data_IF_035282257981
#
_entry.id   IF_035282257981
#
_cell.length_a   1.000
_cell.length_b   1.000
_cell.length_c   1.000
_cell.angle_alpha   90.00
_cell.angle_beta   90.00
_cell.angle_gamma   90.00
#
_symmetry.space_group_name_H-M   'P 1'
#
loop_
_entity.id
_entity.type
_entity.pdbx_description
1 polymer ?
#
# COMPACT_ATOMS: atom_id res chain seq x y z
N UNK A 1 -7.13 -0.07 -52.25
CA UNK A 1 -6.04 -1.44 -52.60
C UNK A 1 -6.60 -2.15 -53.81
N UNK A 2 -5.80 -2.47 -54.49
CA UNK A 2 -5.61 -3.80 -55.19
C UNK A 2 -4.98 -4.70 -53.96
N UNK A 3 -5.87 -5.92 -54.39
CA UNK A 3 -5.24 -7.41 -53.69
C UNK A 3 -5.40 -8.19 -55.09
N UNK A 4 -4.60 -9.36 -54.35
CA UNK A 4 -4.74 -10.60 -55.09
C UNK A 4 -6.42 -11.00 -54.73
N UNK A 5 -6.72 -11.34 -53.65
CA UNK A 5 -7.90 -11.85 -53.41
C UNK A 5 -8.27 -11.34 -51.98
N UNK A 6 -9.13 -11.12 -51.82
CA UNK A 6 -9.70 -10.61 -50.53
C UNK A 6 -10.24 -11.50 -49.41
N UNK A 7 -9.89 -13.16 -49.30
CA UNK A 7 -10.43 -14.40 -49.00
C UNK A 7 -9.60 -14.21 -47.35
N UNK A 8 -10.67 -14.29 -46.50
CA UNK A 8 -9.86 -14.29 -45.26
C UNK A 8 -10.36 -12.94 -44.85
N UNK A 9 -10.65 -11.61 -45.25
CA UNK A 9 -10.68 -10.52 -45.20
C UNK A 9 -12.35 -10.54 -44.30
N UNK A 10 -12.15 -9.22 -43.23
CA UNK A 10 -13.75 -9.05 -43.20
C UNK A 10 -13.90 -7.51 -43.06
N UNK A 11 -14.85 -6.96 -43.35
CA UNK A 11 -15.89 -6.01 -43.05
C UNK A 11 -15.66 -5.44 -41.74
N UNK A 12 -14.93 -4.65 -41.26
CA UNK A 12 -14.51 -4.11 -39.88
C UNK A 12 -13.50 -4.71 -38.80
N UNK A 13 -13.02 -5.68 -40.10
CA UNK A 13 -11.88 -6.03 -39.50
C UNK A 13 -10.28 -5.32 -40.05
N UNK A 14 -9.09 -6.05 -39.54
CA UNK A 14 -7.83 -5.38 -39.99
C UNK A 14 -7.10 -6.18 -40.82
N UNK A 15 -6.31 -5.29 -41.67
CA UNK A 15 -5.52 -5.56 -42.29
C UNK A 15 -3.39 -4.94 -41.81
N UNK A 16 -2.73 -5.26 -41.69
CA UNK A 16 -1.44 -4.66 -42.01
C UNK A 16 -0.64 -4.60 -43.19
N UNK A 17 0.24 -3.67 -43.85
CA UNK A 17 1.22 -3.66 -44.75
C UNK A 17 2.56 -2.92 -44.26
N UNK A 18 3.30 -3.44 -44.09
CA UNK A 18 4.72 -3.26 -43.41
C UNK A 18 4.33 -2.97 -41.93
N UNK A 19 4.70 -1.64 -41.38
CA UNK A 19 3.74 -1.14 -40.18
C UNK A 19 2.80 -0.36 -40.11
N UNK A 20 2.08 -0.23 -40.96
CA UNK A 20 0.63 0.33 -40.98
C UNK A 20 -0.34 -0.07 -40.86
N UNK A 21 -1.30 -0.12 -39.90
CA UNK A 21 -2.79 -0.64 -39.39
C UNK A 21 -3.93 0.15 -40.56
N UNK A 22 -4.79 -1.06 -40.89
CA UNK A 22 -5.94 0.09 -41.73
C UNK A 22 -6.81 -0.66 -41.08
N UNK A 23 -8.17 -0.01 -41.26
CA UNK A 23 -9.60 -1.47 -40.99
C UNK A 23 -9.88 -1.22 -42.63
N UNK A 24 -10.63 -2.36 -42.57
CA UNK A 24 -11.71 -2.62 -43.51
C UNK A 24 -12.92 -2.32 -43.67
N UNK A 25 -12.96 -1.52 -44.58
CA UNK A 25 -14.42 -0.73 -44.54
C UNK A 25 -15.44 -1.34 -45.93
N UNK A 26 -14.94 -1.72 -46.90
CA UNK A 26 -16.02 -2.30 -47.65
C UNK A 26 -14.90 -3.51 -48.61
N UNK A 27 -15.63 -3.90 -49.80
CA UNK A 27 -14.78 -4.84 -50.80
C UNK A 27 -15.31 -4.77 -52.30
N UNK A 28 -14.92 -3.55 -52.41
CA UNK A 28 -15.58 -3.08 -53.97
C UNK A 28 -15.65 -4.00 -54.94
N UNK A 29 -14.56 -4.95 -54.90
CA UNK A 29 -14.20 -6.26 -55.89
C UNK A 29 -13.82 -7.34 -55.01
N UNK A 30 -13.82 -8.30 -55.81
CA UNK A 30 -12.90 -9.59 -55.63
C UNK A 30 -11.42 -9.51 -55.59
N UNK A 31 -10.87 -8.34 -56.04
CA UNK A 31 -9.39 -8.28 -55.95
C UNK A 31 -9.50 -6.90 -55.30
N UNK A 32 -10.25 -6.04 -54.99
CA UNK A 32 -10.18 -4.41 -54.26
C UNK A 32 -10.45 -4.25 -52.90
N UNK A 33 -9.65 -3.66 -51.92
CA UNK A 33 -10.13 -3.73 -50.78
C UNK A 33 -10.33 -2.08 -50.20
N UNK A 34 -11.51 -1.76 -50.17
CA UNK A 34 -11.37 -0.01 -49.57
C UNK A 34 -10.92 -0.54 -48.19
N UNK A 35 -9.98 0.69 -47.76
CA UNK A 35 -10.18 0.26 -45.94
C UNK A 35 -9.59 2.08 -45.61
N UNK A 36 -9.41 2.63 -44.55
CA UNK A 36 -9.33 3.36 -43.41
C UNK A 36 -8.47 2.93 -43.03
N UNK A 37 -6.80 4.64 -42.66
CA UNK A 37 -5.83 4.06 -41.55
C UNK A 37 -6.97 3.94 -40.29
N UNK A 38 -6.40 3.00 -39.94
CA UNK A 38 -6.67 2.50 -38.07
C UNK A 38 -6.00 2.96 -37.31
N UNK A 39 -4.62 3.63 -37.39
CA UNK A 39 -3.73 3.63 -36.56
C UNK A 39 -3.60 5.48 -36.14
N UNK A 40 -3.22 5.77 -35.00
CA UNK A 40 -2.18 6.90 -34.50
C UNK A 40 -0.75 6.65 -34.70
N UNK A 41 0.37 7.05 -34.40
CA UNK A 41 1.22 6.19 -33.97
C UNK A 41 2.22 6.23 -35.37
N UNK A 42 2.02 6.25 -36.37
CA UNK A 42 2.66 5.40 -37.24
C UNK A 42 2.54 6.09 -38.42
N UNK A 43 3.83 6.58 -38.93
CA UNK A 43 3.70 7.41 -40.06
C UNK A 43 3.20 7.16 -41.68
N UNK A 44 2.56 8.15 -42.13
CA UNK A 44 1.72 7.63 -43.54
C UNK A 44 3.12 7.26 -44.49
N UNK A 45 3.02 6.17 -44.94
CA UNK A 45 4.12 5.11 -45.83
C UNK A 45 3.48 5.16 -47.05
N UNK A 46 4.38 5.31 -47.92
CA UNK A 46 4.10 4.57 -49.72
C UNK A 46 4.03 3.62 -49.71
N UNK A 47 3.07 2.47 -50.24
CA UNK A 47 3.27 1.02 -50.10
C UNK A 47 3.16 1.07 -52.05
N UNK A 48 4.04 0.13 -51.90
CA UNK A 48 4.43 -0.11 -53.38
C UNK A 48 3.46 -1.35 -54.17
N UNK A 49 3.63 -1.78 -55.18
CA UNK A 49 3.04 -2.94 -55.87
C UNK A 49 3.90 -4.43 -55.56
N UNK A 50 2.99 -5.37 -54.87
CA UNK A 50 3.41 -6.46 -54.39
C UNK A 50 4.16 -6.31 -52.97
N UNK A 51 3.81 -5.34 -52.03
CA UNK A 51 3.92 -5.09 -50.93
C UNK A 51 2.94 -6.01 -50.17
N UNK A 52 3.20 -6.74 -48.92
CA UNK A 52 2.80 -7.79 -48.30
C UNK A 52 1.63 -7.24 -47.58
N UNK A 53 0.37 -7.75 -47.48
CA UNK A 53 -1.14 -7.48 -46.88
C UNK A 53 -0.40 -8.60 -45.73
N UNK A 54 -0.88 -8.27 -44.19
CA UNK A 54 -0.97 -9.72 -43.76
C UNK A 54 -2.25 -9.10 -42.75
N UNK A 55 -3.63 -10.14 -42.94
CA UNK A 55 -4.61 -9.96 -42.31
C UNK A 55 -4.78 -10.52 -40.95
N UNK A 56 -5.33 -9.74 -39.90
CA UNK A 56 -5.30 -9.73 -38.68
C UNK A 56 -6.90 -10.35 -38.14
N UNK A 57 -6.93 -11.38 -37.45
CA UNK A 57 -8.21 -11.58 -36.92
C UNK A 57 -7.75 -11.51 -35.31
N UNK A 58 -9.28 -11.00 -34.63
CA UNK A 58 -9.06 -11.37 -33.14
C UNK A 58 -8.60 -12.52 -32.33
N UNK A 59 -7.61 -12.58 -31.90
CA UNK A 59 -7.13 -13.77 -31.00
C UNK A 59 -7.51 -13.91 -29.72
N UNK A 60 -8.42 -12.97 -29.17
CA UNK A 60 -9.05 -13.00 -27.73
C UNK A 60 -9.94 -12.26 -27.93
N UNK A 61 -11.38 -12.60 -27.38
CA UNK A 61 -12.47 -11.75 -28.55
C UNK A 61 -13.15 -11.19 -26.54
N UNK A 62 -12.68 -11.52 -25.63
CA UNK A 62 -12.83 -10.84 -23.94
C UNK A 62 -11.62 -9.56 -23.91
N UNK A 63 -12.71 -8.83 -23.80
CA UNK A 63 -11.15 -7.32 -23.55
C UNK A 63 -10.96 -7.59 -22.43
N UNK A 64 -10.05 -6.42 -21.41
CA UNK A 64 -9.54 -6.44 -20.31
C UNK A 64 -9.35 -5.10 -20.11
N UNK A 65 -9.20 -4.21 -18.73
CA UNK A 65 -8.90 -3.04 -18.30
C UNK A 65 -7.85 -2.78 -17.72
N UNK A 66 -7.17 -1.46 -18.03
CA UNK A 66 -5.86 -1.13 -17.32
C UNK A 66 -6.33 -1.17 -16.17
N UNK A 67 -4.87 -1.01 -15.25
CA UNK A 67 -4.90 -1.34 -13.82
C UNK A 67 -4.62 0.15 -13.14
N UNK A 68 -4.00 0.64 -14.29
CA UNK A 68 -3.38 2.18 -14.06
C UNK A 68 -3.58 3.56 -15.44
N UNK A 69 -3.99 4.66 -14.82
CA UNK A 69 -3.85 5.81 -16.03
C UNK A 69 -2.35 5.49 -16.74
N UNK A 70 -2.34 5.67 -18.34
CA UNK A 70 -1.13 5.42 -19.25
C UNK A 70 -1.24 6.68 -19.85
N UNK A 71 0.41 6.75 -19.55
CA UNK A 71 0.10 8.83 -20.62
C UNK A 71 0.67 8.20 -22.00
N UNK A 72 0.69 9.01 -22.87
CA UNK A 72 1.73 8.56 -24.17
C UNK A 72 2.82 8.19 -24.07
N UNK A 73 3.62 8.43 -23.45
CA UNK A 73 4.99 8.37 -22.60
C UNK A 73 5.39 7.38 -22.71
N UNK A 74 4.43 6.24 -21.97
CA UNK A 74 4.35 5.10 -20.90
C UNK A 74 4.85 4.12 -22.22
N UNK A 75 5.77 3.64 -22.16
CA UNK A 75 6.24 1.82 -22.52
C UNK A 75 5.73 0.86 -22.51
N UNK A 76 5.27 0.83 -21.21
CA UNK A 76 4.42 -0.42 -20.92
C UNK A 76 2.97 -0.39 -20.14
N UNK A 77 2.13 -1.15 -20.37
CA UNK A 77 1.05 -1.23 -19.82
C UNK A 77 0.52 -2.64 -19.03
N UNK A 78 0.06 -2.37 -18.03
CA UNK A 78 -0.37 -2.96 -17.16
C UNK A 78 -1.91 -3.25 -17.34
N UNK A 79 -2.21 -4.70 -16.97
CA UNK A 79 -3.79 -5.18 -17.50
C UNK A 79 -4.46 -6.01 -16.07
N UNK A 80 -5.74 -5.94 -15.67
CA UNK A 80 -6.39 -6.55 -14.79
C UNK A 80 -6.26 -8.12 -14.55
N UNK A 81 -6.48 -8.77 -15.62
CA UNK A 81 -6.53 -10.24 -15.91
C UNK A 81 -4.81 -10.61 -16.14
N UNK A 82 -4.45 -11.48 -15.06
CA UNK A 82 -3.32 -12.40 -15.75
C UNK A 82 -3.56 -13.69 -16.87
N UNK A 83 -2.84 -13.73 -17.46
CA UNK A 83 -2.36 -14.67 -18.59
C UNK A 83 -3.50 -14.29 -19.46
N UNK A 84 -3.46 -13.40 -20.40
CA UNK A 84 -4.82 -13.06 -21.53
C UNK A 84 -4.61 -13.83 -22.72
N UNK A 85 -3.00 -14.47 -22.86
CA UNK A 85 -3.02 -15.09 -23.93
C UNK A 85 -2.57 -14.42 -25.05
N UNK A 86 -2.13 -12.92 -24.71
CA UNK A 86 -0.89 -12.05 -25.42
C UNK A 86 0.33 -12.93 -25.23
N UNK A 87 0.70 -12.39 -26.58
CA UNK A 87 2.14 -12.68 -27.22
C UNK A 87 3.06 -11.52 -27.59
N UNK A 88 4.52 -11.55 -27.84
CA UNK A 88 5.09 -10.74 -28.63
C UNK A 88 4.97 -10.45 -29.78
N UNK A 89 4.22 -9.59 -30.67
CA UNK A 89 4.04 -9.02 -31.87
C UNK A 89 2.80 -9.34 -31.94
N UNK A 90 1.62 -9.56 -31.30
CA UNK A 90 0.13 -9.17 -30.81
C UNK A 90 -0.41 -7.74 -30.82
N UNK A 91 -1.48 -7.05 -31.73
CA UNK A 91 -1.45 -5.63 -31.31
C UNK A 91 -2.79 -5.61 -30.72
N UNK A 92 -3.02 -5.07 -29.80
CA UNK A 92 -3.96 -4.20 -28.83
C UNK A 92 -4.57 -3.04 -29.36
N UNK A 93 -5.88 -3.10 -28.82
CA UNK A 93 -6.69 -1.68 -29.36
C UNK A 93 -7.24 -1.43 -28.12
N UNK A 94 -6.31 0.13 -28.19
CA UNK A 94 -7.05 0.91 -26.57
C UNK A 94 -7.69 2.25 -26.95
N UNK A 95 -8.57 2.36 -27.07
CA UNK A 95 -9.89 3.91 -27.46
C UNK A 95 -9.65 3.25 -29.23
N UNK A 96 -9.05 4.50 -30.22
CA UNK A 96 -9.18 4.11 -30.86
C UNK A 96 -7.29 4.19 -31.51
N UNK A 97 -6.82 3.76 -30.64
CA UNK A 97 -5.11 4.02 -31.14
C UNK A 97 -4.84 2.27 -30.97
N UNK A 98 -3.93 1.46 -31.54
CA UNK A 98 -3.40 0.10 -31.48
C UNK A 98 -1.92 0.22 -31.67
N UNK A 99 -1.95 -0.75 -30.61
CA UNK A 99 -0.34 -0.79 -30.60
C UNK A 99 0.27 -2.05 -30.66
N UNK A 100 1.03 -2.01 -31.02
CA UNK A 100 2.70 -3.51 -31.29
C UNK A 100 2.62 -3.72 -30.12
N UNK A 101 2.60 -4.84 -29.73
CA UNK A 101 3.46 -4.93 -28.37
C UNK A 101 4.89 -6.10 -28.85
N UNK A 102 5.61 -5.61 -27.73
CA UNK A 102 7.01 -6.15 -28.26
C UNK A 102 7.04 -7.18 -27.26
N UNK A 103 6.64 -7.06 -26.09
CA UNK A 103 7.37 -8.40 -25.15
C UNK A 103 5.64 -7.99 -24.10
N UNK A 104 5.33 -9.58 -23.83
CA UNK A 104 4.09 -9.38 -22.75
C UNK A 104 4.95 -10.38 -21.58
N UNK A 105 4.51 -9.65 -20.84
CA UNK A 105 5.89 -10.50 -19.12
C UNK A 105 4.69 -10.61 -17.93
N UNK A 106 4.63 -11.59 -17.29
CA UNK A 106 3.90 -12.04 -16.14
C UNK A 106 3.87 -10.78 -15.13
N UNK A 107 2.89 -9.94 -14.52
CA UNK A 107 3.53 -8.86 -12.87
C UNK A 107 3.24 -9.72 -12.52
N UNK A 108 4.82 -9.34 -11.10
CA UNK A 108 5.27 -10.15 -10.16
C UNK A 108 4.65 -9.72 -8.94
N UNK A 109 4.01 -8.50 -9.39
CA UNK A 109 3.56 -7.95 -8.00
C UNK A 109 1.89 -8.16 -7.82
N UNK A 110 1.38 -8.01 -6.39
CA UNK A 110 -0.21 -8.56 -6.13
C UNK A 110 -0.82 -7.23 -5.80
N UNK A 111 -2.26 -7.42 -6.37
CA UNK A 111 -2.98 -6.22 -6.18
C UNK A 111 -3.43 -6.42 -4.36
N UNK A 112 -3.77 -5.10 -4.01
CA UNK A 112 -4.39 -5.34 -2.36
C UNK A 112 -4.95 -3.97 -2.40
N UNK A 113 -6.47 -4.29 -2.04
CA UNK A 113 -7.29 -3.08 -2.28
C UNK A 113 -7.71 -2.56 -0.53
N UNK A 114 -7.27 -1.11 -0.25
CA UNK A 114 -6.67 -0.63 1.06
C UNK A 114 -8.46 0.10 1.42
N UNK A 115 -9.17 -0.19 2.18
CA UNK A 115 -10.70 -0.09 2.43
C UNK A 115 -10.15 1.43 3.98
N UNK A 116 -10.56 2.86 3.62
CA UNK A 116 -10.25 3.66 4.40
C UNK A 116 -11.58 3.62 5.56
N UNK A 117 -11.83 3.98 6.87
CA UNK A 117 -12.95 4.30 7.25
C UNK A 117 -13.74 5.24 6.95
N UNK A 118 -13.01 6.43 6.58
CA UNK A 118 -13.29 8.04 5.93
C UNK A 118 -12.92 8.14 4.79
N UNK A 119 -13.64 9.17 3.76
CA UNK A 119 -13.09 9.62 2.62
C UNK A 119 -12.05 10.67 2.55
N UNK A 120 -11.12 10.25 1.55
CA UNK A 120 -9.69 11.20 1.15
C UNK A 120 -10.52 12.63 0.74
N UNK A 121 -10.68 13.84 1.29
CA UNK A 121 -10.94 14.96 0.51
C UNK A 121 -10.45 15.70 0.27
N UNK A 122 -9.50 14.99 -0.85
CA UNK A 122 -8.71 15.41 -1.80
C UNK A 122 -8.30 14.37 -2.75
N UNK A 123 -8.78 15.07 -4.14
CA UNK A 123 -8.15 13.86 -5.08
C UNK A 123 -6.77 13.11 -4.83
N UNK A 124 -6.71 12.07 -5.15
CA UNK A 124 -5.76 11.10 -5.07
C UNK A 124 -5.64 10.83 -6.89
N UNK A 125 -4.52 10.84 -7.87
CA UNK A 125 -4.08 10.60 -9.02
C UNK A 125 -3.28 9.12 -8.60
N UNK A 126 -3.19 8.62 -9.80
CA UNK A 126 -2.10 7.39 -9.83
C UNK A 126 -0.85 7.32 -9.67
N UNK A 127 -0.23 6.06 -9.14
CA UNK A 127 1.44 6.23 -9.38
C UNK A 127 1.72 7.06 -7.66
N UNK A 128 0.64 7.49 -6.57
CA UNK A 128 1.42 8.12 -5.72
C UNK A 128 1.80 7.34 -4.71
N UNK A 129 2.88 7.47 -3.80
CA UNK A 129 3.38 6.51 -3.16
C UNK A 129 2.66 7.11 -1.60
N UNK A 130 1.69 6.14 -0.92
CA UNK A 130 1.62 6.05 0.34
C UNK A 130 2.24 5.46 1.23
N UNK A 131 2.42 5.66 2.50
CA UNK A 131 2.82 5.48 4.32
C UNK A 131 1.70 4.59 4.76
N UNK A 132 1.79 3.70 5.00
CA UNK A 132 1.13 2.47 6.07
C UNK A 132 1.86 3.37 7.52
N UNK A 133 1.32 3.83 8.70
CA UNK A 133 1.59 3.98 9.78
C UNK A 133 0.82 3.23 10.63
N UNK A 134 1.29 1.62 11.55
CA UNK A 134 0.67 1.31 12.44
C UNK A 134 0.87 1.72 13.92
N UNK A 135 0.01 1.56 14.76
CA UNK A 135 0.06 1.77 16.66
C UNK A 135 -0.09 3.21 16.60
N UNK A 136 -0.29 4.09 15.63
CA UNK A 136 0.07 5.53 16.21
C UNK A 136 -0.88 5.78 17.23
N UNK A 137 -0.37 6.75 18.49
CA UNK A 137 -1.49 7.92 19.07
C UNK A 137 -2.86 7.97 18.68
N UNK A 138 -3.96 7.97 18.72
CA UNK A 138 -4.94 9.01 17.88
C UNK A 138 -5.58 10.43 18.62
N UNK A 139 -4.45 10.20 20.34
CA UNK A 139 -4.67 10.93 21.00
C UNK A 139 -3.64 12.04 21.07
N UNK A 140 -3.65 13.41 20.67
CA UNK A 140 -2.92 14.28 20.79
C UNK A 140 -3.35 15.44 21.89
N UNK A 141 -2.41 15.85 22.78
CA UNK A 141 -2.50 16.99 23.55
C UNK A 141 -1.56 18.38 22.98
N UNK A 142 -1.72 19.50 22.56
CA UNK A 142 -0.48 20.84 22.87
C UNK A 142 0.50 19.74 22.02
N UNK A 143 0.08 19.65 20.60
CA UNK A 143 2.09 19.06 20.27
C UNK A 143 2.82 17.85 21.21
N UNK A 144 1.73 16.91 22.18
CA UNK A 144 2.62 15.51 22.74
C UNK A 144 1.93 14.13 22.24
N UNK A 145 3.00 13.74 22.24
CA UNK A 145 2.38 12.09 22.04
C UNK A 145 2.21 11.39 23.38
N UNK A 146 1.29 10.82 23.64
CA UNK A 146 0.66 10.14 24.99
C UNK A 146 0.93 8.68 24.58
N UNK A 147 2.58 8.40 23.88
CA UNK A 147 3.06 6.81 23.37
C UNK A 147 3.83 7.23 23.94
N UNK A 148 4.84 8.11 24.63
CA UNK A 148 6.25 7.87 25.47
C UNK A 148 5.76 9.51 25.95
N UNK A 149 5.27 9.30 27.47
CA UNK A 149 5.36 10.45 28.06
C UNK A 149 6.91 11.18 28.37
N UNK A 150 6.97 12.68 28.12
CA UNK A 150 8.62 12.80 27.96
C UNK A 150 9.53 13.13 27.38
N UNK A 151 9.09 12.20 25.74
CA UNK A 151 9.90 12.12 24.80
C UNK A 151 9.36 13.43 24.02
N UNK A 152 8.32 14.37 24.09
CA UNK A 152 8.30 15.77 23.37
C UNK A 152 7.28 15.39 22.03
N UNK A 153 7.95 16.19 21.01
CA UNK A 153 7.24 16.00 19.70
C UNK A 153 7.36 14.74 18.97
N UNK A 154 6.77 14.55 17.96
CA UNK A 154 6.47 13.11 17.09
C UNK A 154 8.07 12.97 16.43
N UNK A 155 8.57 14.10 15.93
CA UNK A 155 10.29 13.55 15.43
C UNK A 155 11.04 13.15 16.41
N UNK A 156 10.79 13.13 17.97
CA UNK A 156 11.40 12.65 18.84
C UNK A 156 11.37 11.29 19.79
N UNK A 157 9.68 11.16 19.19
CA UNK A 157 9.36 9.96 20.07
C UNK A 157 9.72 9.09 18.76
N UNK A 158 9.37 9.27 17.41
CA UNK A 158 10.40 8.33 16.22
C UNK A 158 9.53 7.45 15.98
N UNK A 159 7.94 6.83 16.33
CA UNK A 159 7.30 6.29 15.99
C UNK A 159 7.23 5.99 14.55
N UNK A 160 7.68 4.58 13.95
CA UNK A 160 7.34 2.99 14.64
C UNK A 160 9.17 2.91 15.49
N UNK A 161 9.76 3.02 15.22
CA UNK A 161 11.18 3.42 15.49
C UNK A 161 11.47 3.59 17.49
N UNK A 162 12.65 3.50 18.10
CA UNK A 162 12.95 3.64 19.54
C UNK A 162 12.83 5.26 19.55
N UNK A 163 12.40 5.78 20.49
CA UNK A 163 12.71 7.07 20.96
C UNK A 163 14.23 7.86 21.09
N UNK A 164 14.50 9.35 20.37
CA UNK A 164 15.70 10.01 20.35
C UNK A 164 16.21 10.20 20.98
N UNK A 165 15.24 10.06 22.57
CA UNK A 165 15.45 10.39 23.70
C UNK A 165 14.53 9.41 24.37
N UNK A 166 15.22 9.07 25.99
CA UNK A 166 14.86 8.47 26.71
C UNK A 166 13.66 9.07 27.42
N UNK A 167 12.11 8.61 27.75
CA UNK A 167 10.85 9.17 28.06
C UNK A 167 11.29 9.19 29.97
N UNK A 168 10.49 10.55 30.00
CA UNK A 168 10.78 11.10 31.42
C UNK A 168 9.47 10.96 32.40
N UNK A 169 9.73 9.66 32.97
CA UNK A 169 8.62 9.36 34.33
C UNK A 169 7.98 10.02 35.01
N UNK A 170 8.75 11.55 35.36
CA UNK A 170 8.24 12.70 36.44
C UNK A 170 7.50 13.42 35.47
N UNK A 171 7.19 13.05 33.98
CA UNK A 171 6.46 13.97 33.22
C UNK A 171 4.81 13.54 33.45
N UNK A 172 4.90 12.23 33.36
CA UNK A 172 3.35 11.26 33.84
C UNK A 172 2.77 12.07 35.21
N UNK A 173 2.97 12.82 35.89
CA UNK A 173 2.44 13.63 37.23
C UNK A 173 2.45 15.08 37.09
N UNK A 174 1.45 15.63 37.90
CA UNK A 174 2.59 17.10 37.87
C UNK A 174 2.10 16.87 39.51
N UNK A 175 2.78 17.95 40.33
CA UNK A 175 2.02 17.69 41.95
C UNK A 175 2.35 19.13 42.53
N UNK A 176 1.17 19.64 43.19
CA UNK A 176 0.99 21.00 43.42
C UNK A 176 1.24 21.35 45.06
N UNK A 177 1.33 21.84 45.57
CA UNK A 177 1.38 22.43 47.18
C UNK A 177 0.59 23.42 47.06
N UNK A 178 -0.37 23.26 48.48
CA UNK A 178 -0.32 22.31 49.41
C UNK A 178 -0.59 20.54 49.53
N UNK A 179 -1.41 20.58 48.56
CA UNK A 179 -1.88 18.87 48.54
C UNK A 179 -1.50 17.86 48.65
N UNK A 180 -1.80 16.73 49.09
CA UNK A 180 -1.34 15.64 49.23
C UNK A 180 -2.43 15.10 47.97
N UNK A 181 -1.65 14.92 46.94
CA UNK A 181 -2.54 13.84 46.18
C UNK A 181 -2.00 12.33 45.81
N UNK A 182 -3.13 11.68 46.02
CA UNK A 182 -3.04 10.10 45.47
C UNK A 182 -3.13 9.88 44.37
N UNK A 183 -2.18 9.60 43.42
CA UNK A 183 -2.05 9.13 41.85
C UNK A 183 -2.03 7.83 41.46
N UNK A 184 -2.66 7.36 40.89
CA UNK A 184 -2.32 6.16 40.38
C UNK A 184 -2.47 6.48 38.59
N UNK A 185 -0.78 5.63 38.46
CA UNK A 185 -0.67 5.67 36.98
C UNK A 185 -0.17 4.28 36.38
N UNK A 186 -0.68 4.19 35.35
CA UNK A 186 0.35 3.20 34.35
C UNK A 186 1.06 3.47 33.30
N UNK A 187 2.60 3.65 33.01
CA UNK A 187 3.05 3.65 32.15
C UNK A 187 2.87 2.92 30.78
N UNK A 188 3.74 3.33 29.93
CA UNK A 188 3.82 2.68 28.62
C UNK A 188 4.29 1.01 28.89
N UNK A 189 4.83 0.44 29.53
CA UNK A 189 5.24 -0.87 29.69
C UNK A 189 3.80 -1.77 30.63
N UNK A 190 3.12 -0.81 30.89
CA UNK A 190 2.00 -1.35 31.79
C UNK A 190 2.11 -1.45 33.28
N UNK A 191 3.61 -0.52 33.90
CA UNK A 191 3.71 -0.91 35.65
C UNK A 191 2.80 -0.04 36.06
N UNK A 192 2.24 -0.43 36.88
CA UNK A 192 1.33 -0.08 38.03
C UNK A 192 1.99 0.68 39.71
N UNK A 193 1.95 1.97 39.56
CA UNK A 193 1.77 2.80 40.61
C UNK A 193 0.85 3.29 41.02
N UNK A 194 1.10 3.17 42.43
CA UNK A 194 0.10 4.67 43.27
C UNK A 194 1.05 5.15 43.97
N UNK A 195 1.29 6.66 43.73
CA UNK A 195 2.37 7.17 44.62
C UNK A 195 3.55 7.00 44.45
N UNK A 196 4.44 7.16 44.88
CA UNK A 196 5.96 6.61 45.28
C UNK A 196 5.69 5.65 46.07
N UNK A 197 4.80 4.61 46.58
CA UNK A 197 4.45 3.93 47.73
C UNK A 197 4.17 2.70 47.47
N UNK A 198 3.78 2.53 45.96
CA UNK A 198 3.46 1.39 46.18
C UNK A 198 3.49 0.98 44.49
N UNK A 199 4.21 -0.36 43.63
CA UNK A 199 4.63 -0.44 42.21
C UNK A 199 4.12 -1.67 41.85
N UNK A 200 3.51 -1.99 40.74
CA UNK A 200 3.80 -3.08 40.51
C UNK A 200 4.21 -3.23 38.33
N UNK A 201 5.50 -3.80 38.40
CA UNK A 201 6.16 -4.32 36.94
C UNK A 201 5.64 -5.11 36.76
N UNK A 202 5.18 -4.96 35.00
CA UNK A 202 4.29 -5.85 34.40
C UNK A 202 5.79 -7.03 34.10
N UNK A 203 6.29 -6.40 33.50
CA UNK A 203 7.63 -6.25 32.53
C UNK A 203 8.48 -7.50 33.45
N UNK A 204 8.38 -7.35 34.52
CA UNK A 204 9.71 -7.73 35.35
C UNK A 204 9.03 -8.72 36.36
N UNK A 205 7.54 -8.55 36.94
CA UNK A 205 6.59 -9.25 37.61
C UNK A 205 7.60 -8.70 39.34
N UNK A 206 7.84 -7.53 39.60
CA UNK A 206 8.08 -7.26 40.89
C UNK A 206 7.51 -5.94 41.03
N UNK A 207 6.70 -6.23 42.78
CA UNK A 207 5.63 -5.72 43.66
C UNK A 207 7.02 -5.05 44.69
N UNK A 208 6.95 -4.06 44.38
CA UNK A 208 7.04 -2.95 45.94
C UNK A 208 6.39 -2.03 46.64
N UNK A 209 6.49 -2.16 47.81
CA UNK A 209 5.67 -1.63 48.78
C UNK A 209 6.83 -0.82 50.08
N UNK A 210 6.35 0.35 50.05
CA UNK A 210 7.02 0.68 50.70
C UNK A 210 6.75 0.94 52.68
N UNK A 211 6.94 0.14 53.14
CA UNK A 211 6.74 -0.39 54.71
C UNK A 211 7.46 0.95 55.60
N UNK A 212 7.81 2.16 55.37
CA UNK A 212 7.93 2.94 56.19
C UNK A 212 6.89 4.06 56.24
N UNK A 213 6.11 4.34 54.87
CA UNK A 213 4.96 5.40 54.49
C UNK A 213 3.70 4.47 54.87
N UNK A 214 3.58 3.02 55.08
CA UNK A 214 2.27 2.14 55.56
C UNK A 214 2.16 1.60 56.58
N UNK A 215 0.94 2.09 57.36
CA UNK A 215 1.12 0.96 58.44
C UNK A 215 0.28 -0.06 58.09
N UNK A 216 1.13 -1.37 58.74
CA UNK A 216 1.33 -2.36 58.53
C UNK A 216 0.41 -3.19 59.69
N UNK A 217 -0.23 -2.18 60.77
CA UNK A 217 -0.72 -3.05 61.66
C UNK A 217 -2.41 -3.28 61.30
N UNK A 218 -2.73 -4.61 61.19
CA UNK A 218 -3.76 -5.24 60.29
C UNK A 218 -3.59 -5.85 59.10
N UNK A 219 -2.48 -6.00 59.07
CA UNK A 219 -2.37 -7.45 57.94
C UNK A 219 -1.81 -8.11 58.29
N UNK A 220 -3.48 -9.33 58.51
CA UNK A 220 -3.86 -10.55 58.56
C UNK A 220 -2.34 -11.47 58.47
N UNK A 221 -1.76 -11.60 56.96
CA UNK A 221 -1.11 -12.42 57.05
C UNK A 221 -0.20 -11.94 55.45
N UNK A 222 0.76 -11.71 55.29
CA UNK A 222 1.66 -11.32 54.16
C UNK A 222 2.07 -13.03 53.56
N UNK A 223 2.01 -13.47 52.39
CA UNK A 223 1.92 -14.91 51.92
C UNK A 223 2.76 -14.62 50.91
N UNK A 224 4.39 -14.90 51.01
CA UNK A 224 5.53 -14.45 49.63
C UNK A 224 4.84 -15.64 48.80
N UNK A 225 4.32 -15.46 47.39
CA UNK A 225 4.76 -16.71 46.48
C UNK A 225 6.01 -17.57 46.45
N UNK A 226 6.00 -18.70 46.50
CA UNK A 226 7.27 -19.50 45.98
C UNK A 226 8.26 -18.82 46.14
N UNK A 227 8.97 -18.27 47.14
CA UNK A 227 9.83 -18.15 47.05
C UNK A 227 11.05 -19.12 46.64
N UNK A 228 11.47 -19.46 45.77
CA UNK A 228 12.13 -20.47 44.98
C UNK A 228 13.59 -20.89 45.86
N UNK A 229 14.06 -21.25 46.61
CA UNK A 229 15.09 -21.61 47.32
C UNK A 229 15.81 -20.86 48.07
N UNK A 230 15.54 -19.97 48.91
CA UNK A 230 16.30 -19.55 49.98
C UNK A 230 15.64 -19.53 50.84
N UNK A 231 15.68 -19.97 52.32
CA UNK A 231 15.91 -19.63 53.53
C UNK A 231 17.13 -18.62 54.01
N UNK A 232 16.57 -17.85 54.23
CA UNK A 232 17.35 -16.34 54.92
C UNK A 232 17.96 -15.41 54.23
N UNK A 233 16.91 -14.49 53.22
CA UNK A 233 16.83 -13.46 53.43
C UNK A 233 16.02 -12.46 54.36
N UNK A 234 17.20 -12.04 55.32
CA UNK A 234 16.82 -10.96 56.22
C UNK A 234 16.16 -9.59 56.06
N UNK A 235 14.85 -9.30 56.19
CA UNK A 235 14.17 -7.98 56.05
C UNK A 235 15.14 -7.08 56.96
N UNK A 236 15.43 -5.90 56.79
CA UNK A 236 15.44 -4.77 57.44
C UNK A 236 14.62 -3.95 56.76
#
# INVERSE_FOLDING_TARGET
MQVSSVTGMTINGFIAIGNELFKVVSFPSATSVQASRAEEGTAAEGHSTNDAITILNAKIASQDELIEDVVAADVSIRVKQASVGLDANDYILIGSEFMKLVAVAPDTKGITTLQFADEKVIEAGDGQDFKIRFQYSQVRLTAHDFLDVGTGSKANTNWPGLPNSPNVPSYEIDEDRPGRVYYVSTDQDGNFSVGKYFRVEQATGKATLDASAFDLSGLSSLRLGSIGAQLGAAIN
#
